data_IF_399303855626
#
_entry.id   IF_399303855626
#
_cell.length_a   1.000
_cell.length_b   1.000
_cell.length_c   1.000
_cell.angle_alpha   90.00
_cell.angle_beta   90.00
_cell.angle_gamma   90.00
#
_symmetry.space_group_name_H-M   'P 1'
#
loop_
_entity.id
_entity.type
_entity.pdbx_description
1 polymer ?
#
# COMPACT_ATOMS: atom_id res chain seq x y z
N UNK A 1 13.19 26.04 -1.03
CA UNK A 1 14.14 25.49 -1.23
C UNK A 1 14.80 25.05 0.01
N UNK A 2 14.64 23.97 0.61
CA UNK A 2 15.18 23.12 1.97
C UNK A 2 15.76 22.17 2.16
N UNK A 3 16.21 21.96 1.22
CA UNK A 3 17.21 20.27 0.98
C UNK A 3 16.35 19.21 1.83
N UNK A 4 15.08 19.06 1.74
CA UNK A 4 14.87 17.85 2.54
C UNK A 4 13.76 16.56 1.80
N UNK A 5 13.76 16.72 0.68
CA UNK A 5 13.27 15.61 -0.56
C UNK A 5 13.34 14.11 -0.23
N UNK A 6 13.11 13.93 0.77
CA UNK A 6 12.84 12.59 0.99
C UNK A 6 12.30 11.39 0.51
N UNK A 7 13.27 11.09 0.12
CA UNK A 7 12.13 9.89 -0.84
C UNK A 7 11.03 8.86 -0.40
N UNK A 8 10.53 9.52 -0.94
CA UNK A 8 8.54 10.45 -0.08
C UNK A 8 7.63 11.27 -0.51
N UNK A 9 8.66 11.93 -1.18
CA UNK A 9 8.37 14.10 -1.23
C UNK A 9 8.00 14.78 -0.40
N UNK A 10 7.93 15.78 -0.35
CA UNK A 10 7.30 16.91 -0.23
C UNK A 10 5.58 16.29 0.25
N UNK A 11 4.67 16.21 0.80
CA UNK A 11 3.01 16.39 1.18
C UNK A 11 2.83 17.83 0.92
N UNK A 12 2.89 18.58 -0.06
CA UNK A 12 2.34 19.44 -0.82
C UNK A 12 1.03 20.07 0.32
N UNK A 13 0.59 21.15 -0.37
CA UNK A 13 -1.03 21.84 0.62
C UNK A 13 -1.86 20.78 -0.25
N UNK A 14 -1.74 20.48 -1.68
CA UNK A 14 -2.13 19.75 -2.58
C UNK A 14 -2.61 17.94 -2.08
N UNK A 15 -1.89 17.35 -1.48
CA UNK A 15 -1.77 16.39 -0.79
C UNK A 15 -2.22 15.90 0.66
N UNK A 16 -3.58 16.59 0.62
CA UNK A 16 -4.11 16.18 1.62
C UNK A 16 -5.17 15.27 0.78
N UNK A 17 -4.65 13.81 0.41
CA UNK A 17 -5.79 12.90 -0.63
C UNK A 17 -6.85 12.79 0.16
N UNK A 18 -7.39 13.35 0.38
CA UNK A 18 -9.33 13.47 0.74
C UNK A 18 -9.69 11.79 0.29
N UNK A 19 -9.21 10.95 1.05
CA UNK A 19 -9.99 9.50 0.70
C UNK A 19 -11.28 9.38 0.90
N UNK A 20 -12.73 9.65 0.38
CA UNK A 20 -13.85 9.71 0.82
C UNK A 20 -14.77 8.88 -0.11
N UNK A 21 -15.35 7.81 0.43
CA UNK A 21 -16.33 6.89 -0.23
C UNK A 21 -17.81 7.11 0.13
N UNK A 22 -18.51 7.65 -1.33
CA UNK A 22 -20.15 7.63 -0.94
C UNK A 22 -20.72 5.96 -1.15
N UNK A 23 -19.91 5.44 -2.54
CA UNK A 23 -20.39 4.58 -2.93
C UNK A 23 -18.80 3.27 -3.18
N UNK A 24 -18.87 2.27 -3.47
CA UNK A 24 -18.12 1.36 -3.69
C UNK A 24 -18.13 1.47 -5.00
N UNK A 25 -17.25 1.39 -6.02
CA UNK A 25 -17.13 1.67 -7.44
C UNK A 25 -18.08 3.02 -8.46
N UNK A 26 -17.87 3.52 -7.42
CA UNK A 26 -18.88 5.34 -8.40
C UNK A 26 -18.51 6.41 -7.34
N UNK A 27 -16.64 6.64 -7.42
CA UNK A 27 -16.21 8.19 -7.37
C UNK A 27 -14.72 8.58 -7.69
N UNK A 28 -14.47 9.18 -7.38
CA UNK A 28 -12.87 9.84 -7.66
C UNK A 28 -12.18 8.76 -6.57
N UNK A 29 -11.16 8.41 -6.31
CA UNK A 29 -10.78 8.00 -5.20
C UNK A 29 -10.24 9.23 -4.69
N UNK A 30 -9.06 9.64 -5.86
CA UNK A 30 -7.63 10.77 -5.48
C UNK A 30 -8.30 12.23 -6.18
N UNK A 31 -9.32 12.21 -6.72
CA UNK A 31 -9.96 13.58 -7.45
C UNK A 31 -9.02 14.00 -8.87
N UNK A 32 -8.30 13.76 -9.33
CA UNK A 32 -7.90 14.32 -10.48
C UNK A 32 -8.36 14.27 -12.03
N UNK A 33 -8.50 13.34 -12.21
CA UNK A 33 -9.76 12.92 -13.66
C UNK A 33 -11.31 13.69 -13.60
N UNK A 34 -11.99 14.12 -14.60
CA UNK A 34 -12.85 14.54 -14.62
C UNK A 34 -14.20 13.61 -14.30
N UNK A 35 -13.83 12.39 -15.20
CA UNK A 35 -14.94 11.24 -15.31
C UNK A 35 -14.63 10.53 -14.09
N UNK A 36 -16.49 9.82 -13.83
CA UNK A 36 -16.64 8.90 -13.03
C UNK A 36 -15.89 7.21 -13.34
N UNK A 37 -15.02 6.98 -12.39
CA UNK A 37 -14.47 5.79 -12.82
C UNK A 37 -14.96 4.68 -12.42
N UNK A 38 -15.89 3.67 -12.85
CA UNK A 38 -16.28 2.28 -11.96
C UNK A 38 -14.88 1.15 -11.59
N UNK A 39 -14.88 0.88 -10.10
CA UNK A 39 -13.61 0.43 -9.37
C UNK A 39 -14.55 -1.43 -9.26
N UNK A 40 -13.43 -2.27 -10.01
CA UNK A 40 -14.17 -3.47 -9.44
C UNK A 40 -13.61 -3.99 -7.91
N UNK A 41 -14.11 -4.38 -7.56
CA UNK A 41 -14.04 -5.14 -6.21
C UNK A 41 -12.25 -6.15 -5.73
N UNK A 42 -11.93 -6.14 -6.96
CA UNK A 42 -10.38 -6.53 -6.92
C UNK A 42 -9.64 -5.68 -6.62
N UNK A 43 -9.66 -4.21 -7.73
CA UNK A 43 -8.93 -2.92 -7.67
C UNK A 43 -9.52 -2.58 -6.04
N UNK A 44 -10.65 -2.51 -5.64
CA UNK A 44 -10.94 -1.90 -4.37
C UNK A 44 -9.78 -2.83 -3.32
N UNK A 45 -9.30 -4.02 -2.93
CA UNK A 45 -9.06 -5.27 -2.67
C UNK A 45 -7.82 -4.59 -2.64
N UNK A 46 -6.90 -4.21 -4.08
CA UNK A 46 -5.73 -3.69 -4.21
C UNK A 46 -5.29 -2.20 -3.70
N UNK A 47 -6.38 -1.70 -3.70
CA UNK A 47 -6.25 -0.62 -2.96
C UNK A 47 -5.90 -0.65 -1.46
N UNK A 48 -6.86 -1.33 -0.63
CA UNK A 48 -6.86 -1.63 0.54
C UNK A 48 -5.47 -2.19 0.82
N UNK A 49 -4.87 -3.43 0.19
CA UNK A 49 -3.49 -4.11 -0.10
C UNK A 49 -2.52 -2.85 0.15
N UNK A 50 -2.45 -2.31 -1.29
CA UNK A 50 -1.09 -1.23 -1.29
C UNK A 50 -0.88 0.26 -0.02
N UNK A 51 -2.40 0.53 0.07
CA UNK A 51 -2.05 1.85 1.56
C UNK A 51 -2.45 1.38 2.68
N UNK A 52 -2.11 -0.63 3.31
CA UNK A 52 -2.55 -0.71 4.60
C UNK A 52 -3.35 -0.50 5.21
N UNK A 53 -4.69 -0.13 4.61
CA UNK A 53 -5.60 0.08 5.10
C UNK A 53 -6.17 -1.06 5.91
N UNK A 54 -6.07 -1.00 7.48
CA UNK A 54 -6.64 -2.21 8.11
C UNK A 54 -8.24 -2.32 8.80
N UNK A 55 -8.30 -0.61 8.47
CA UNK A 55 -9.87 -0.58 8.82
C UNK A 55 -10.40 0.17 8.16
N UNK A 56 -12.03 -0.20 7.31
CA UNK A 56 -12.93 0.66 6.82
C UNK A 56 -14.65 0.97 7.93
N UNK A 57 -14.57 2.63 7.50
CA UNK A 57 -15.53 2.65 8.68
C UNK A 57 -16.94 3.21 7.35
N UNK A 58 -17.85 2.31 7.29
CA UNK A 58 -19.32 2.92 6.68
C UNK A 58 -20.26 3.50 7.31
N UNK A 59 -20.62 4.48 6.91
CA UNK A 59 -21.66 4.90 7.30
C UNK A 59 -23.50 4.38 6.27
N UNK A 60 -23.18 4.65 4.70
CA UNK A 60 -23.58 4.34 4.01
C UNK A 60 -24.37 3.13 3.68
N UNK A 61 -25.78 3.35 3.25
CA UNK A 61 -26.70 1.99 3.35
C UNK A 61 -25.72 0.67 1.46
N UNK A 62 -25.48 1.83 0.97
CA UNK A 62 -25.20 1.29 -0.04
C UNK A 62 -23.59 0.72 0.06
N UNK A 63 -22.78 1.81 0.72
CA UNK A 63 -21.45 1.35 1.05
C UNK A 63 -21.02 -0.16 1.56
N UNK A 64 -22.18 -0.15 3.07
CA UNK A 64 -21.66 -1.19 3.65
C UNK A 64 -22.37 -2.68 2.68
N UNK A 65 -23.73 -2.33 2.02
CA UNK A 65 -23.49 -3.55 1.03
C UNK A 65 -23.18 -4.29 0.17
N UNK A 66 -22.18 -3.19 -0.24
CA UNK A 66 -21.03 -3.31 -1.26
C UNK A 66 -19.73 -4.21 -0.35
N UNK A 67 -19.48 -3.34 1.08
CA UNK A 67 -18.47 -3.62 1.58
C UNK A 67 -18.56 -5.33 2.25
N UNK A 68 -20.08 -5.82 2.59
CA UNK A 68 -20.57 -6.79 2.99
C UNK A 68 -20.14 -8.38 1.99
N UNK A 69 -20.31 -7.79 0.54
CA UNK A 69 -20.12 -8.47 -0.78
C UNK A 69 -18.96 -8.52 -0.76
N UNK A 70 -17.96 -7.47 -1.04
CA UNK A 70 -16.52 -7.92 -0.80
C UNK A 70 -16.13 -8.64 0.29
N UNK A 71 -16.15 -8.54 1.44
CA UNK A 71 -15.84 -9.06 2.70
C UNK A 71 -15.82 -10.60 2.60
N UNK A 72 -17.83 -11.11 1.81
CA UNK A 72 -17.91 -12.39 2.10
C UNK A 72 -17.18 -13.13 0.77
N UNK A 73 -16.95 -12.71 -0.37
CA UNK A 73 -15.85 -13.13 -1.65
C UNK A 73 -14.81 -13.41 -1.23
N UNK A 74 -14.24 -12.54 -0.45
CA UNK A 74 -12.47 -12.56 0.42
C UNK A 74 -12.79 -13.53 1.59
N UNK A 75 -13.63 -13.80 1.87
CA UNK A 75 -13.55 -15.22 3.46
C UNK A 75 -13.95 -16.57 2.73
N UNK A 76 -14.81 -16.24 1.38
CA UNK A 76 -14.78 -17.45 0.56
C UNK A 76 -13.59 -17.96 0.34
N UNK A 77 -12.61 -17.19 0.19
CA UNK A 77 -11.24 -17.30 -0.62
C UNK A 77 -10.00 -17.59 0.56
N UNK A 78 -10.15 -17.01 1.68
CA UNK A 78 -9.49 -17.50 2.45
C UNK A 78 -9.87 -17.72 3.95
N UNK A 79 -9.19 -18.60 4.39
CA UNK A 79 -9.70 -19.34 6.04
C UNK A 79 -10.22 -18.28 6.85
N UNK A 80 -9.89 -16.86 6.86
CA UNK A 80 -9.77 -16.24 7.96
C UNK A 80 -10.84 -15.15 7.43
N UNK A 81 -11.94 -15.11 9.10
CA UNK A 81 -12.88 -14.20 8.84
C UNK A 81 -12.42 -12.68 8.46
N UNK A 82 -13.46 -12.11 7.85
CA UNK A 82 -13.20 -10.19 8.55
C UNK A 82 -13.94 -10.16 9.70
N UNK A 83 -13.88 -9.30 10.40
CA UNK A 83 -14.60 -8.92 12.02
C UNK A 83 -14.92 -7.88 11.50
N UNK A 84 -16.35 -8.03 11.87
CA UNK A 84 -17.29 -6.65 11.20
C UNK A 84 -17.96 -6.62 12.41
N UNK A 85 -17.88 -5.20 12.96
CA UNK A 85 -18.43 -4.87 14.22
C UNK A 85 -19.49 -3.06 14.28
N UNK A 86 -20.26 -3.04 14.80
CA UNK A 86 -21.92 -2.06 14.14
C UNK A 86 -22.07 -1.38 15.53
N UNK A 87 -21.24 -0.52 15.52
CA UNK A 87 -21.75 1.44 15.80
C UNK A 87 -22.97 2.09 15.43
N UNK A 88 -24.32 1.88 15.94
CA UNK A 88 -25.16 2.77 15.55
C UNK A 88 -25.53 2.45 13.67
N UNK A 89 -25.31 3.47 13.30
CA UNK A 89 -25.38 3.90 11.63
C UNK A 89 -24.13 3.56 11.02
N UNK A 90 -22.98 3.43 12.19
CA UNK A 90 -21.78 2.91 10.98
C UNK A 90 -21.60 1.48 11.48
N UNK A 91 -20.67 0.83 10.37
CA UNK A 91 -20.12 -0.70 10.53
C UNK A 91 -19.11 -0.17 10.11
N UNK A 92 -17.80 -1.45 10.63
CA UNK A 92 -16.32 -1.27 10.50
C UNK A 92 -16.72 -2.65 10.30
N UNK A 93 -15.06 -2.51 9.57
CA UNK A 93 -14.69 -3.91 8.65
C UNK A 93 -13.10 -3.80 9.07
N UNK A 94 -13.15 -4.62 9.11
CA UNK A 94 -11.37 -5.41 9.45
C UNK A 94 -10.68 -6.09 8.44
N UNK A 95 -9.97 -4.78 7.61
CA UNK A 95 -8.80 -5.70 6.42
C UNK A 95 -8.54 -6.49 6.34
N UNK A 96 -7.81 -7.20 5.77
CA UNK A 96 -6.64 -8.39 5.83
C UNK A 96 -5.45 -7.54 6.22
N UNK A 97 -4.94 -7.79 7.31
CA UNK A 97 -3.91 -7.20 8.10
C UNK A 97 -2.75 -7.94 7.65
N UNK A 98 -2.58 -9.07 7.25
CA UNK A 98 -1.61 -9.67 6.47
C UNK A 98 -1.12 -8.92 5.58
N UNK A 99 -1.66 -8.19 4.76
CA UNK A 99 -1.30 -7.08 3.60
C UNK A 99 -0.20 -5.48 4.56
N UNK A 100 -0.32 -5.22 6.06
CA UNK A 100 0.53 -4.67 6.65
C UNK A 100 2.03 -5.23 7.05
N UNK A 101 1.98 -6.76 6.56
CA UNK A 101 4.06 -6.84 6.55
C UNK A 101 4.69 -6.41 6.16
N UNK A 102 3.84 -5.96 4.84
CA UNK A 102 4.74 -4.76 3.96
C UNK A 102 5.14 -3.52 4.63
N UNK A 103 4.40 -3.51 5.39
CA UNK A 103 4.86 -2.04 6.51
C UNK A 103 5.63 -2.89 7.94
N UNK A 104 7.10 -2.97 7.64
CA UNK A 104 7.63 -2.83 8.75
C UNK A 104 7.51 -3.20 10.35
N UNK A 105 8.68 -4.14 11.02
CA UNK A 105 8.59 -4.33 12.28
C UNK A 105 7.84 -3.95 12.91
N UNK A 106 6.48 -4.93 13.47
CA UNK A 106 5.73 -4.79 14.72
C UNK A 106 6.83 -5.24 15.96
N UNK A 107 6.96 -4.37 16.86
CA UNK A 107 7.93 -5.01 17.69
C UNK A 107 7.84 -6.42 19.08
N UNK A 108 7.15 -7.04 18.60
CA UNK A 108 6.17 -8.91 18.65
C UNK A 108 7.07 -9.54 18.25
N UNK A 109 7.87 -9.68 17.11
CA UNK A 109 8.38 -10.58 16.63
C UNK A 109 9.72 -11.15 17.13
N UNK A 110 9.53 -11.22 18.74
CA UNK A 110 10.84 -11.56 19.46
C UNK A 110 10.53 -12.65 19.66
N UNK A 111 9.82 -13.64 19.40
CA UNK A 111 9.75 -14.97 19.60
C UNK A 111 10.05 -16.34 18.86
N UNK A 112 10.18 -15.75 17.35
CA UNK A 112 10.16 -16.58 16.43
C UNK A 112 11.60 -17.15 15.86
N UNK A 113 12.02 -18.12 16.51
CA UNK A 113 13.35 -18.96 16.61
C UNK A 113 13.82 -20.23 15.33
N UNK A 114 13.99 -19.35 14.47
CA UNK A 114 14.41 -19.58 13.16
C UNK A 114 15.34 -19.03 11.84
N UNK A 115 15.94 -18.22 13.02
CA UNK A 115 17.08 -17.27 11.99
C UNK A 115 17.41 -16.72 10.58
N UNK A 116 15.55 -16.25 10.18
CA UNK A 116 15.40 -14.98 8.96
C UNK A 116 15.15 -14.01 9.44
N UNK A 117 16.50 -13.39 9.38
CA UNK A 117 16.75 -11.80 9.59
C UNK A 117 15.87 -11.47 8.90
N UNK A 118 14.68 -10.56 9.69
CA UNK A 118 13.88 -9.86 9.25
C UNK A 118 13.72 -8.48 8.04
N UNK A 119 13.06 -8.64 7.05
CA UNK A 119 13.64 -7.58 6.21
C UNK A 119 13.66 -5.74 6.87
N UNK A 120 14.58 -5.59 6.61
CA UNK A 120 14.85 -4.07 7.29
C UNK A 120 15.05 -2.80 5.99
N UNK A 121 13.80 -2.08 6.29
CA UNK A 121 13.80 -0.58 5.37
C UNK A 121 14.12 0.41 6.00
N UNK A 122 15.10 1.05 5.43
CA UNK A 122 15.70 2.91 5.98
C UNK A 122 15.60 3.56 4.64
N UNK A 123 14.96 4.47 5.15
CA UNK A 123 15.36 5.93 4.07
C UNK A 123 15.93 6.85 4.46
N UNK A 124 16.90 7.33 3.91
CA UNK A 124 17.30 8.89 4.41
C UNK A 124 17.66 9.61 2.83
N UNK A 125 17.66 11.39 2.92
CA UNK A 125 18.04 11.82 2.28
C UNK A 125 18.22 11.30 0.57
N UNK A 126 17.41 11.20 -0.47
CA UNK A 126 17.98 10.77 -1.56
C UNK A 126 18.36 9.34 -1.73
N UNK A 127 18.25 8.18 -0.48
CA UNK A 127 18.44 6.82 -0.17
C UNK A 127 17.28 6.59 0.25
N UNK A 128 17.05 4.93 -0.53
CA UNK A 128 16.21 3.97 0.54
C UNK A 128 17.45 2.56 0.47
N UNK A 129 17.64 2.14 1.48
CA UNK A 129 18.26 0.71 1.76
C UNK A 129 16.59 -0.37 2.29
N UNK A 130 17.37 -1.60 1.70
CA UNK A 130 16.87 -2.47 1.91
C UNK A 130 17.83 -3.77 2.19
N UNK A 131 17.43 -4.21 3.52
CA UNK A 131 18.42 -5.23 4.09
C UNK A 131 17.24 -7.13 3.97
N UNK A 132 18.12 -7.82 3.91
CA UNK A 132 17.43 -8.87 3.71
C UNK A 132 16.15 -8.99 2.70
N UNK A 133 16.20 -8.38 1.81
CA UNK A 133 15.45 -8.03 0.40
C UNK A 133 14.61 -9.24 0.44
N UNK A 134 13.43 -9.64 -0.33
CA UNK A 134 12.97 -11.16 -0.59
C UNK A 134 13.35 -11.39 -1.78
N UNK A 135 13.72 -12.41 -2.52
CA UNK A 135 13.89 -12.91 -4.05
C UNK A 135 12.64 -12.65 -4.71
N UNK A 136 12.92 -12.33 -6.13
CA UNK A 136 11.40 -12.33 -6.46
C UNK A 136 10.67 -10.30 -6.89
N UNK A 137 9.54 -10.53 -7.41
CA UNK A 137 9.18 -9.31 -7.34
C UNK A 137 8.65 -8.88 -6.16
N UNK A 138 8.85 -7.35 -5.79
CA UNK A 138 8.01 -6.77 -4.85
C UNK A 138 7.64 -5.17 -5.09
N UNK A 139 6.53 -5.04 -3.70
CA UNK A 139 6.57 -3.29 -3.75
C UNK A 139 6.64 -2.64 -2.29
N UNK A 140 7.31 -1.42 -2.78
CA UNK A 140 7.66 -1.16 -1.78
C UNK A 140 6.88 0.31 -1.47
N UNK A 141 6.44 0.29 -0.11
CA UNK A 141 5.44 1.79 -0.23
C UNK A 141 6.08 2.99 -0.05
N UNK A 142 6.52 2.92 -0.75
CA UNK A 142 6.95 4.46 -1.35
C UNK A 142 6.86 5.05 -2.40
N UNK A 143 6.91 6.47 -2.52
CA UNK A 143 6.53 6.55 -4.09
C UNK A 143 7.62 6.56 -4.27
N UNK A 144 7.27 6.35 -6.61
CA UNK A 144 8.16 6.34 -7.49
C UNK A 144 8.35 7.46 -8.17
N UNK A 145 9.55 8.10 -8.25
CA UNK A 145 10.17 8.90 -9.20
C UNK A 145 11.03 8.58 -10.44
N UNK A 146 11.15 9.26 -11.02
CA UNK A 146 11.69 9.01 -13.02
C UNK A 146 13.45 9.01 -12.45
N UNK A 147 13.59 10.08 -11.82
CA UNK A 147 15.01 9.71 -10.90
C UNK A 147 15.63 8.91 -10.45
N UNK A 148 14.81 8.02 -9.55
CA UNK A 148 14.81 6.64 -8.67
C UNK A 148 15.93 5.61 -9.89
N UNK A 149 17.15 4.84 -8.99
CA UNK A 149 18.00 3.85 -9.70
C UNK A 149 18.07 3.21 -8.83
N UNK A 150 18.39 2.26 -9.27
CA UNK A 150 19.05 1.27 -8.11
C UNK A 150 20.17 0.27 -8.10
N UNK A 151 20.51 -0.53 -7.48
CA UNK A 151 21.75 -1.32 -8.09
C UNK A 151 21.47 -2.83 -8.75
N UNK A 152 22.74 -2.75 -9.64
CA UNK A 152 22.76 -3.66 -10.62
C UNK A 152 22.44 -4.97 -9.94
N UNK A 153 21.88 -5.84 -11.15
CA UNK A 153 20.81 -7.06 -10.82
C UNK A 153 19.99 -7.01 -10.13
N UNK A 154 18.75 -5.27 -9.92
CA UNK A 154 17.40 -5.38 -9.30
C UNK A 154 17.22 -4.46 -10.29
N UNK A 155 15.74 -4.56 -10.95
CA UNK A 155 15.34 -2.88 -11.26
C UNK A 155 13.77 -2.25 -10.69
N UNK A 156 13.34 -1.49 -10.94
CA UNK A 156 12.56 -0.77 -10.25
C UNK A 156 11.46 0.45 -11.21
N UNK A 157 10.32 -0.27 -10.96
CA UNK A 157 9.20 0.69 -11.73
C UNK A 157 8.26 1.33 -10.86
N UNK A 158 7.34 2.10 -11.62
CA UNK A 158 5.90 2.43 -10.97
C UNK A 158 4.82 1.23 -11.36
N UNK A 159 4.12 1.28 -9.51
CA UNK A 159 2.88 0.67 -9.43
C UNK A 159 1.65 1.91 -9.41
N UNK A 160 1.18 1.83 -10.64
CA UNK A 160 -0.35 2.55 -10.50
C UNK A 160 -1.42 1.80 -10.01
N UNK A 161 -2.32 2.40 -9.44
CA UNK A 161 -3.42 1.90 -8.85
C UNK A 161 -4.37 3.58 -8.76
N UNK A 162 -5.57 2.51 -9.76
CA UNK A 162 -6.67 3.74 -10.24
C UNK A 162 -6.24 4.83 -10.68
N UNK A 163 -6.84 6.54 -9.99
CA UNK A 163 -6.24 7.58 -10.84
C UNK A 163 -5.49 8.08 -10.03
N UNK A 164 -4.23 7.02 -8.95
CA UNK A 164 -3.52 7.66 -8.19
C UNK A 164 -2.15 8.35 -8.81
N UNK A 165 -2.03 9.64 -8.64
CA UNK A 165 -1.34 10.68 -9.27
C UNK A 165 0.32 10.37 -8.77
N UNK A 166 0.22 9.88 -7.76
CA UNK A 166 2.00 9.14 -6.99
C UNK A 166 1.68 8.10 -7.22
N UNK A 167 2.52 7.17 -7.82
CA UNK A 167 2.55 5.59 -8.17
C UNK A 167 3.37 5.10 -6.95
N UNK A 168 3.43 3.85 -6.34
CA UNK A 168 4.57 3.08 -5.44
C UNK A 168 5.66 2.46 -5.83
N UNK A 169 6.56 2.23 -5.97
CA UNK A 169 7.91 1.38 -6.21
C UNK A 169 7.58 0.18 -6.27
N UNK A 170 7.72 -0.28 -7.14
CA UNK A 170 8.14 -2.15 -7.78
C UNK A 170 9.33 -1.87 -7.69
N UNK A 171 9.71 -3.45 -6.97
CA UNK A 171 11.16 -3.68 -7.35
C UNK A 171 11.08 -5.38 -7.72
N UNK A 172 12.10 -5.60 -8.41
CA UNK A 172 11.80 -6.82 -9.17
C UNK A 172 13.55 -7.48 -8.91
N UNK A 173 13.37 -8.57 -7.71
CA UNK A 173 14.79 -8.78 -7.09
C UNK A 173 15.15 -10.35 -8.24
N UNK A 174 15.63 -10.31 -9.02
CA UNK A 174 15.55 -11.78 -10.14
C UNK A 174 16.62 -12.22 -9.65
N UNK A 175 17.83 -11.44 -9.20
CA UNK A 175 19.01 -11.99 -8.89
C UNK A 175 19.23 -12.82 -7.37
N UNK A 176 17.81 -12.20 -6.31
CA UNK A 176 17.90 -12.37 -5.16
C UNK A 176 18.80 -11.88 -3.99
N UNK A 177 19.43 -10.15 -4.54
CA UNK A 177 20.09 -9.60 -3.70
C UNK A 177 19.46 -9.23 -2.21
N UNK A 178 20.35 -9.61 -1.23
CA UNK A 178 19.99 -9.54 0.02
C UNK A 178 19.84 -7.93 0.69
N UNK A 179 21.03 -7.11 -0.20
CA UNK A 179 20.63 -5.67 0.16
C UNK A 179 20.72 -5.33 -1.08
N UNK A 180 19.40 -4.03 -1.11
CA UNK A 180 19.11 -3.27 -2.14
C UNK A 180 19.50 -2.10 -1.54
N UNK A 181 20.10 -1.33 -2.72
CA UNK A 181 19.87 0.25 -2.28
C UNK A 181 19.34 1.24 -4.10
N UNK A 182 18.25 1.85 -3.30
CA UNK A 182 17.60 2.86 -4.46
C UNK A 182 18.25 3.99 -4.06
N UNK A 183 18.77 5.08 -4.80
CA UNK A 183 18.95 6.18 -4.85
C UNK A 183 18.40 7.31 -6.03
N UNK A 184 18.26 8.36 -5.25
CA UNK A 184 17.45 9.52 -6.47
C UNK A 184 19.00 10.68 -6.25
N UNK A 185 18.64 10.85 -8.00
CA UNK A 185 19.16 11.79 -8.69
C UNK A 185 20.03 13.02 -8.14
N UNK A 186 19.42 13.78 -7.38
CA UNK A 186 19.03 14.99 -6.68
C UNK A 186 19.84 15.09 -5.59
#
# INVERSE_FOLDING_TARGET
FTGREVIGGHLGGASALAHSWAHVGWKRVFGFKREEQRISMEQLGEYFRLYNIAFVVAGSKVFKEELDLFVRQKTARTTEGIDVTEFGYLKVYAMDRRSLSWLWKSAEAADNADGLNEVGVAASPNQIVIENAPAGPFVLKYHFQETLTCVEGTSIGPVKLLDDPVPFIRVDNATGLRTIKITNAY
#
